data_IF_989954186834
#
_entry.id   IF_989954186834
#
_cell.length_a   1.000
_cell.length_b   1.000
_cell.length_c   1.000
_cell.angle_alpha   90.00
_cell.angle_beta   90.00
_cell.angle_gamma   90.00
#
_symmetry.space_group_name_H-M   'P 1'
#
loop_
_entity.id
_entity.type
_entity.pdbx_description
1 polymer ?
#
# COMPACT_ATOMS: atom_id res chain seq x y z
N UNK A 1 2.09 -30.94 -1.20
CA UNK A 1 1.89 -29.49 -0.69
C UNK A 1 2.91 -28.43 -1.60
N UNK A 2 2.86 -27.84 -2.07
CA UNK A 2 3.56 -26.79 -2.83
C UNK A 2 4.00 -25.60 -1.97
N UNK A 3 5.08 -25.55 -1.03
CA UNK A 3 6.04 -24.51 -0.57
C UNK A 3 5.72 -23.74 -1.50
N UNK A 4 5.21 -22.39 -0.97
CA UNK A 4 4.90 -21.06 -1.53
C UNK A 4 6.37 -20.47 -0.75
N UNK A 5 7.46 -20.72 -1.55
CA UNK A 5 8.45 -19.79 -1.03
C UNK A 5 8.72 -18.28 -1.46
N UNK A 6 8.66 -17.25 -0.22
CA UNK A 6 8.90 -15.93 -1.03
C UNK A 6 10.53 -15.20 -0.43
N UNK A 7 11.36 -14.39 -1.09
CA UNK A 7 11.95 -13.94 -0.75
C UNK A 7 12.35 -12.77 0.25
N UNK A 8 11.15 -12.45 0.16
CA UNK A 8 10.87 -10.95 1.46
C UNK A 8 9.52 -11.41 1.98
N UNK A 9 9.13 -11.46 3.02
CA UNK A 9 7.78 -11.24 4.31
C UNK A 9 8.17 -9.55 4.31
N UNK A 10 6.55 -9.03 4.08
CA UNK A 10 6.57 -7.15 4.64
C UNK A 10 5.81 -7.66 5.18
N UNK A 11 5.53 -7.17 6.26
CA UNK A 11 4.40 -6.87 7.93
C UNK A 11 4.01 -5.35 7.34
N UNK A 12 2.96 -5.04 6.86
CA UNK A 12 2.51 -4.06 6.93
C UNK A 12 1.62 -3.28 5.82
N UNK A 13 0.78 -3.67 5.42
CA UNK A 13 -0.13 -2.85 3.99
C UNK A 13 -0.17 -1.52 3.78
N UNK A 14 0.43 -0.69 4.89
CA UNK A 14 0.62 0.37 4.87
C UNK A 14 1.57 1.31 3.59
N UNK A 15 1.43 2.54 3.25
CA UNK A 15 2.19 3.13 2.23
C UNK A 15 3.63 2.96 1.98
N UNK A 16 4.35 2.32 2.73
CA UNK A 16 5.79 2.16 2.98
C UNK A 16 5.44 0.86 2.75
N UNK A 17 4.54 0.06 3.15
CA UNK A 17 4.53 -2.02 2.66
C UNK A 17 4.81 -2.08 1.82
N UNK A 18 3.73 -1.29 0.92
CA UNK A 18 3.16 -1.16 -0.68
C UNK A 18 4.51 -0.67 -1.20
N UNK A 19 5.15 0.52 -1.22
CA UNK A 19 6.23 0.92 -1.48
C UNK A 19 7.68 0.04 -1.68
N UNK A 20 7.90 -0.54 -0.36
CA UNK A 20 8.79 -2.08 -0.21
C UNK A 20 8.59 -3.05 -1.11
N UNK A 21 7.35 -3.27 -1.23
CA UNK A 21 7.12 -4.34 -1.66
C UNK A 21 7.46 -4.30 -3.65
N UNK A 22 6.73 -2.78 -4.06
CA UNK A 22 7.15 -2.69 -5.21
C UNK A 22 8.90 -2.50 -5.76
N UNK A 23 10.13 -2.11 -4.84
CA UNK A 23 10.87 -2.01 -4.99
C UNK A 23 11.43 -3.58 -5.23
N UNK A 24 10.86 -4.66 -3.92
CA UNK A 24 11.46 -6.03 -3.93
C UNK A 24 10.96 -5.95 -4.99
N UNK A 25 9.51 -6.40 -6.10
CA UNK A 25 9.39 -6.33 -7.37
C UNK A 25 10.47 -5.95 -8.66
N UNK A 26 10.50 -4.95 -8.13
CA UNK A 26 12.17 -4.36 -9.29
C UNK A 26 13.13 -4.64 -9.05
N UNK A 27 13.41 -5.18 -7.92
CA UNK A 27 14.69 -5.88 -7.80
C UNK A 27 15.14 -7.15 -7.71
N UNK A 28 13.32 -7.74 -8.90
CA UNK A 28 13.51 -9.58 -9.08
C UNK A 28 13.62 -10.31 -8.40
N UNK A 29 12.66 -9.42 -6.63
CA UNK A 29 12.53 -10.62 -5.65
C UNK A 29 11.46 -10.67 -5.44
N UNK A 30 11.10 -11.75 -5.34
CA UNK A 30 9.49 -12.09 -5.29
C UNK A 30 9.27 -11.96 -3.46
N UNK A 31 8.37 -11.45 -2.93
CA UNK A 31 7.76 -10.73 -2.08
C UNK A 31 6.10 -10.77 -1.63
N UNK A 32 5.75 -11.47 -0.25
CA UNK A 32 4.48 -10.87 0.21
C UNK A 32 4.30 -10.13 1.01
N UNK A 33 2.73 -9.11 1.07
CA UNK A 33 2.75 -8.03 2.52
C UNK A 33 1.65 -9.07 2.84
N UNK A 34 1.65 -9.03 4.32
CA UNK A 34 0.76 -9.52 4.84
C UNK A 34 0.24 -8.51 5.91
N UNK A 35 -1.13 -7.67 6.30
CA UNK A 35 -1.39 -7.04 7.06
C UNK A 35 -2.73 -7.33 8.03
N UNK A 36 -2.81 -7.07 9.39
CA UNK A 36 -3.63 -7.44 10.62
C UNK A 36 -5.11 -6.60 9.99
N UNK A 37 -5.57 -6.25 8.92
CA UNK A 37 -6.39 -5.53 8.30
C UNK A 37 -6.17 -4.89 6.80
N UNK A 38 -7.40 -4.24 6.34
CA UNK A 38 -7.13 -4.06 4.77
C UNK A 38 -6.01 -2.73 4.33
N UNK A 39 -5.98 -3.38 3.20
CA UNK A 39 -4.84 -2.13 2.42
C UNK A 39 -4.99 -0.98 3.41
N UNK A 40 -4.03 -0.05 3.59
CA UNK A 40 -3.57 1.06 4.16
C UNK A 40 -4.90 1.47 5.17
N UNK A 41 -4.75 0.30 6.24
CA UNK A 41 -5.69 0.26 7.35
C UNK A 41 -5.38 1.23 8.70
N UNK A 42 -4.24 2.26 8.67
CA UNK A 42 -4.16 3.14 9.73
C UNK A 42 -4.91 4.25 8.65
N UNK A 43 -4.62 4.82 7.24
CA UNK A 43 -5.70 5.80 6.69
C UNK A 43 -7.10 5.52 6.65
N UNK A 44 -7.59 4.31 6.22
CA UNK A 44 -8.66 3.99 6.69
C UNK A 44 -9.15 4.30 8.13
N UNK A 45 -8.67 4.47 9.51
CA UNK A 45 -9.02 4.39 10.29
C UNK A 45 -8.87 6.61 10.75
N UNK A 46 -8.45 6.70 9.78
CA UNK A 46 -8.36 8.46 10.05
C UNK A 46 -10.06 9.01 9.88
N UNK A 47 -10.00 9.91 10.43
CA UNK A 47 -11.32 10.95 10.58
C UNK A 47 -11.80 11.27 8.98
N UNK A 48 -13.16 10.83 8.31
CA UNK A 48 -13.92 10.62 7.21
C UNK A 48 -13.31 11.95 6.33
N UNK A 49 -13.51 12.90 7.31
CA UNK A 49 -13.78 14.40 6.34
C UNK A 49 -12.01 14.72 7.08
N UNK A 50 -11.06 13.67 7.01
CA UNK A 50 -9.11 14.05 7.03
C UNK A 50 -8.99 14.52 5.74
N UNK A 51 -8.15 15.60 5.67
CA UNK A 51 -7.79 16.08 4.52
C UNK A 51 -6.04 15.95 4.54
N UNK A 52 -4.98 15.29 3.62
CA UNK A 52 -3.77 15.46 4.10
C UNK A 52 -3.15 17.04 3.82
N UNK A 53 -1.89 17.41 5.00
CA UNK A 53 -1.32 18.08 4.75
C UNK A 53 -0.05 18.07 3.44
N UNK A 54 0.36 16.82 3.05
CA UNK A 54 0.89 16.88 2.15
C UNK A 54 0.14 16.87 1.11
N UNK A 55 1.47 17.59 -0.13
CA UNK A 55 0.51 17.61 -1.45
C UNK A 55 0.51 15.81 -2.24
N UNK A 56 -0.69 16.13 -3.64
CA UNK A 56 -0.62 14.93 -3.98
C UNK A 56 0.58 13.86 -4.26
N UNK A 57 1.51 14.25 -5.33
CA UNK A 57 2.86 14.66 -5.65
C UNK A 57 3.52 13.50 -4.35
N UNK A 58 3.62 14.63 -3.44
CA UNK A 58 4.61 13.78 -2.23
C UNK A 58 3.74 12.76 -1.66
N UNK A 59 3.08 11.85 -1.90
CA UNK A 59 2.30 10.99 -1.67
C UNK A 59 2.51 9.90 -2.38
N UNK A 60 3.07 10.07 -3.74
CA UNK A 60 2.96 9.08 -4.48
C UNK A 60 4.03 7.72 -4.03
N UNK A 61 3.83 6.59 -4.83
CA UNK A 61 4.79 5.53 -4.56
C UNK A 61 4.49 4.63 -5.82
N UNK A 62 5.95 4.24 -6.24
CA UNK A 62 6.20 3.51 -7.83
C UNK A 62 5.78 4.05 -8.62
N UNK A 63 5.99 5.39 -8.84
CA UNK A 63 5.24 5.77 -10.02
C UNK A 63 4.22 5.89 -10.82
N UNK A 64 3.31 5.56 -9.59
CA UNK A 64 1.79 5.79 -10.23
C UNK A 64 1.50 6.74 -10.11
N UNK A 65 1.06 8.11 -10.91
CA UNK A 65 0.97 9.41 -10.53
C UNK A 65 -0.44 9.84 -9.52
N UNK A 66 -1.04 10.51 -8.16
CA UNK A 66 -1.53 10.67 -7.58
C UNK A 66 -2.85 12.19 -8.30
N UNK A 67 -3.57 11.22 -8.97
CA UNK A 67 -4.59 12.28 -9.90
C UNK A 67 -5.55 12.50 -9.02
N UNK A 68 -5.46 14.20 -8.31
CA UNK A 68 -6.72 14.60 -7.75
C UNK A 68 -6.94 15.82 -8.20
N UNK A 69 -8.31 16.70 -8.27
CA UNK A 69 -8.73 17.98 -8.39
C UNK A 69 -8.22 18.78 -7.12
N UNK A 70 -7.63 18.11 -6.17
CA UNK A 70 -7.52 19.54 -4.99
C UNK A 70 -5.94 18.93 -4.74
N UNK A 71 -5.17 20.40 -4.16
CA UNK A 71 -3.69 20.20 -4.10
C UNK A 71 -2.98 19.20 -2.88
N UNK A 72 -3.90 19.28 -1.95
CA UNK A 72 -4.16 18.07 -0.95
C UNK A 72 -5.07 17.40 -0.94
N UNK A 73 -4.98 16.39 -1.06
CA UNK A 73 -5.86 14.94 -1.26
C UNK A 73 -6.93 14.53 0.10
N UNK A 74 -8.22 14.17 -0.19
CA UNK A 74 -8.87 13.78 1.27
C UNK A 74 -8.61 12.19 1.56
N UNK A 75 -8.77 11.61 2.82
CA UNK A 75 -8.24 10.37 3.00
C UNK A 75 -8.97 9.41 1.84
N UNK A 76 -10.54 9.72 1.39
CA UNK A 76 -11.28 8.85 -0.01
C UNK A 76 -10.34 8.37 -0.94
N UNK A 77 -9.63 9.51 -1.54
CA UNK A 77 -8.42 9.89 -2.33
C UNK A 77 -7.55 9.32 -2.01
N UNK A 78 -6.90 9.17 -1.12
CA UNK A 78 -6.10 8.52 -0.46
C UNK A 78 -5.42 7.09 -0.61
N UNK A 79 -6.84 6.38 0.11
CA UNK A 79 -7.46 5.37 -0.23
C UNK A 79 -7.63 4.75 -1.32
N UNK A 80 -8.14 5.38 -2.59
CA UNK A 80 -8.62 4.91 -3.87
C UNK A 80 -6.98 4.73 -4.76
N UNK A 81 -5.90 5.89 -4.30
CA UNK A 81 -4.66 5.85 -4.92
C UNK A 81 -4.11 4.54 -4.41
N UNK A 82 -3.73 4.02 -3.43
CA UNK A 82 -3.17 2.93 -2.57
C UNK A 82 -3.69 1.66 -2.94
N UNK A 83 -5.10 1.79 -3.69
CA UNK A 83 -5.56 0.53 -4.26
C UNK A 83 -5.43 0.26 -5.53
N UNK A 84 -5.22 1.66 -6.03
CA UNK A 84 -4.88 1.33 -7.40
C UNK A 84 -3.19 1.07 -8.17
N UNK A 85 -2.63 1.42 -6.70
CA UNK A 85 -1.06 0.96 -7.01
C UNK A 85 -0.85 -0.27 -6.52
N UNK A 86 -1.66 -0.72 -5.84
CA UNK A 86 -1.75 -2.10 -5.60
C UNK A 86 -1.98 -3.06 -6.86
N UNK A 87 -3.12 -2.27 -7.41
CA UNK A 87 -3.57 -3.36 -8.59
C UNK A 87 -2.37 -3.09 -10.01
N UNK A 88 -2.52 -1.75 -10.24
CA UNK A 88 -0.89 -1.48 -11.35
C UNK A 88 -0.03 -2.24 -11.11
N UNK A 89 0.68 -2.89 -9.91
CA UNK A 89 1.69 -3.15 -9.38
C UNK A 89 1.69 -5.19 -9.33
N UNK A 90 0.37 -5.16 -9.20
CA UNK A 90 0.22 -6.83 -9.62
C UNK A 90 0.50 -6.97 -7.99
N UNK A 91 0.43 -6.51 -6.58
CA UNK A 91 1.12 -6.96 -5.12
C UNK A 91 0.65 -7.98 -4.81
N UNK A 92 1.51 -8.77 -4.43
CA UNK A 92 0.94 -10.12 -3.38
C UNK A 92 0.88 -9.53 -2.33
N UNK A 93 -0.64 -9.76 -1.55
CA UNK A 93 -1.06 -9.02 -0.27
C UNK A 93 -2.06 -10.24 -0.06
N UNK A 94 -2.02 -10.28 1.82
CA UNK A 94 -3.16 -11.10 2.28
C UNK A 94 -3.10 -10.18 3.57
N UNK A 95 -4.65 -9.88 3.24
CA UNK A 95 -5.14 -8.69 4.72
C UNK A 95 -6.09 -9.30 5.18
N UNK A 96 -6.28 -8.66 6.58
CA UNK A 96 -6.71 -9.43 7.53
C UNK A 96 -6.29 -10.58 8.42
N UNK A 97 -4.85 -10.60 8.05
CA UNK A 97 -3.95 -11.46 8.75
C UNK A 97 -2.91 -11.10 9.40
N UNK A 98 -3.11 -11.29 10.77
CA UNK A 98 -2.22 -10.60 11.75
C UNK A 98 -0.64 -11.70 11.85
N UNK A 99 0.24 -11.17 11.83
CA UNK A 99 1.38 -12.02 11.87
C UNK A 99 1.83 -11.65 13.69
N UNK A 100 1.57 -12.98 13.37
CA UNK A 100 2.36 -13.55 15.38
C UNK A 100 3.49 -13.60 15.35
N UNK A 101 4.07 -13.96 17.01
CA UNK A 101 5.28 -14.11 17.20
C UNK A 101 5.49 -15.39 17.89
#
# INVERSE_FOLDING_TARGET
MTTNTFDVLIVGAGPTGLACAIECKKNGLTAIVIDKGCIVNSIYHFPANMIFFTTSDLLEIGGVPFTTTNPKPTREEGLNYYKRVVQFHELSLRTNERVDR
#
